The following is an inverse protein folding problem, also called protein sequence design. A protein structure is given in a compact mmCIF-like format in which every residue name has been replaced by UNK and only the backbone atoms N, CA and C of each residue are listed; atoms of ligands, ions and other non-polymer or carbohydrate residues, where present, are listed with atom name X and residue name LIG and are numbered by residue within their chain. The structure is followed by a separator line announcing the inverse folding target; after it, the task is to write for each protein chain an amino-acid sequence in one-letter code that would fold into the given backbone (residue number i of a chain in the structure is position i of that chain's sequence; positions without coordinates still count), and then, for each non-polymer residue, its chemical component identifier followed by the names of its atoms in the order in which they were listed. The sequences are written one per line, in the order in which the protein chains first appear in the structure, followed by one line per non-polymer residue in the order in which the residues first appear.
data_IF_984920515801
#
_entry.id   IF_984920515801
#
_cell.length_a   1.000
_cell.length_b   1.000
_cell.length_c   1.000
_cell.angle_alpha   90.00
_cell.angle_beta   90.00
_cell.angle_gamma   90.00
#
_symmetry.space_group_name_H-M   'P 1'
#
loop_
_entity.id
_entity.type
_entity.pdbx_description
1 polymer ?
#
# COMPACT_ATOMS: atom_id res chain seq x y z
N UNK A 1 -27.54 67.19 -7.43
CA UNK A 1 -27.22 66.07 -6.73
C UNK A 1 -25.62 66.46 -5.79
N UNK A 2 -26.22 66.89 -4.68
CA UNK A 2 -25.21 67.72 -3.27
C UNK A 2 -24.40 66.60 -2.56
N UNK A 3 -23.08 67.63 -2.18
CA UNK A 3 -22.58 67.61 -0.76
C UNK A 3 -22.14 66.27 -0.66
N UNK A 4 -20.69 65.61 -0.37
CA UNK A 4 -20.23 65.41 0.62
C UNK A 4 -18.20 66.10 1.11
N UNK A 5 -18.54 67.20 1.68
CA UNK A 5 -17.60 68.08 2.29
C UNK A 5 -17.74 68.04 4.22
N UNK A 6 -16.30 67.26 4.46
CA UNK A 6 -15.30 67.55 5.55
C UNK A 6 -16.35 67.32 6.79
N UNK A 7 -15.87 67.30 8.14
CA UNK A 7 -15.31 67.80 9.52
C UNK A 7 -16.02 66.42 10.54
N UNK A 8 -15.11 65.93 11.58
CA UNK A 8 -15.14 66.11 12.79
C UNK A 8 -16.31 66.85 13.72
N UNK A 9 -16.25 65.36 14.30
CA UNK A 9 -16.27 65.80 16.52
C UNK A 9 -17.26 65.01 16.98
N UNK A 10 -16.80 64.30 17.76
CA UNK A 10 -17.74 63.89 19.02
C UNK A 10 -18.45 62.41 18.81
N UNK A 11 -18.35 61.47 19.26
CA UNK A 11 -18.26 60.89 20.45
C UNK A 11 -18.49 59.13 21.25
N UNK A 12 -17.22 58.85 22.14
CA UNK A 12 -17.14 57.59 22.34
C UNK A 12 -18.35 56.64 22.73
N UNK A 13 -18.17 55.10 22.47
CA UNK A 13 -18.27 53.95 23.59
C UNK A 13 -17.89 52.65 22.43
N UNK A 14 -17.33 52.24 22.51
CA UNK A 14 -17.14 50.87 22.24
C UNK A 14 -15.56 49.96 22.79
N UNK A 15 -15.91 49.27 23.98
CA UNK A 15 -14.84 48.53 24.37
C UNK A 15 -14.05 47.83 23.86
N UNK A 16 -12.38 47.93 23.64
CA UNK A 16 -11.41 46.95 23.22
C UNK A 16 -11.38 45.80 23.45
N UNK A 17 -11.25 44.83 23.10
CA UNK A 17 -11.63 43.39 23.12
C UNK A 17 -10.07 42.89 22.58
N UNK A 18 -9.19 42.73 23.19
CA UNK A 18 -8.06 42.33 22.58
C UNK A 18 -7.85 40.61 22.06
N UNK A 19 -7.11 41.22 21.28
CA UNK A 19 -6.89 39.61 20.05
C UNK A 19 -6.74 38.56 20.65
N UNK A 20 -6.41 37.13 21.45
CA UNK A 20 -5.76 36.68 21.76
C UNK A 20 -5.84 35.81 20.79
N UNK A 21 -4.10 35.28 20.13
CA UNK A 21 -3.97 34.28 19.13
C UNK A 21 -3.55 33.41 20.49
N UNK A 22 -4.76 32.56 19.92
CA UNK A 22 -4.74 30.82 20.38
C UNK A 22 -4.17 29.68 19.60
N UNK A 23 -2.90 29.97 19.22
CA UNK A 23 -2.42 28.93 18.26
C UNK A 23 -2.70 27.41 18.71
N UNK A 24 -3.81 27.41 18.30
CA UNK A 24 -4.13 25.74 18.67
C UNK A 24 -3.40 25.03 17.63
N UNK A 25 -2.69 23.83 18.59
CA UNK A 25 -1.95 22.67 18.47
C UNK A 25 -2.62 21.91 17.30
N UNK A 26 -2.59 21.80 16.09
CA UNK A 26 -2.84 20.80 14.55
C UNK A 26 -2.40 19.13 15.49
N UNK A 27 -2.81 18.83 16.43
CA UNK A 27 -2.37 17.78 16.26
C UNK A 27 -3.57 16.69 15.02
N UNK A 28 -3.68 16.86 13.76
CA UNK A 28 -4.67 15.92 13.24
C UNK A 28 -3.65 14.19 13.28
N UNK A 29 -4.76 13.43 14.50
CA UNK A 29 -4.62 12.28 14.69
C UNK A 29 -4.77 11.73 13.01
N UNK A 30 -4.17 11.13 12.31
CA UNK A 30 -4.12 10.07 11.12
C UNK A 30 -5.28 8.73 11.47
N UNK A 31 -6.61 9.46 11.45
CA UNK A 31 -7.97 8.35 11.94
C UNK A 31 -7.58 7.61 10.70
N UNK A 32 -7.06 6.20 10.76
CA UNK A 32 -6.82 4.83 10.35
C UNK A 32 -8.49 4.25 10.19
N UNK A 33 -8.72 4.39 9.66
CA UNK A 33 -10.16 3.80 9.54
C UNK A 33 -10.40 2.58 8.96
N UNK A 34 -9.78 1.13 9.42
CA UNK A 34 -9.75 -0.15 9.64
C UNK A 34 -11.23 -0.78 8.50
N UNK A 35 -10.79 -1.03 7.47
CA UNK A 35 -11.79 -2.08 6.56
C UNK A 35 -12.65 -2.68 7.32
N UNK A 36 -14.10 -2.14 7.20
CA UNK A 36 -15.09 -3.26 8.07
C UNK A 36 -15.09 -4.95 8.02
N UNK A 37 -14.90 -5.82 8.96
CA UNK A 37 -14.80 -6.99 8.59
C UNK A 37 -15.80 -7.66 7.53
N UNK A 38 -15.51 -7.64 6.16
CA UNK A 38 -16.70 -8.63 5.57
C UNK A 38 -16.82 -10.73 5.44
N UNK A 39 -17.23 -11.09 4.89
CA UNK A 39 -17.91 -12.58 5.21
C UNK A 39 -16.02 -13.41 4.61
N UNK A 40 -15.30 -12.43 3.35
CA UNK A 40 -13.82 -12.81 3.64
C UNK A 40 -13.36 -12.73 4.47
N UNK A 41 -13.04 -11.72 4.93
CA UNK A 41 -12.19 -11.68 6.22
C UNK A 41 -12.37 -12.75 7.60
N UNK A 42 -13.74 -13.31 7.89
CA UNK A 42 -14.27 -14.29 8.98
C UNK A 42 -13.76 -15.59 8.37
N UNK A 43 -14.23 -15.21 7.11
CA UNK A 43 -13.65 -17.42 6.54
C UNK A 43 -12.32 -16.95 6.26
N UNK A 44 -11.64 -15.72 6.37
CA UNK A 44 -9.84 -15.92 6.39
C UNK A 44 -9.27 -16.14 7.68
N UNK A 45 -10.04 -15.74 8.73
CA UNK A 45 -9.71 -15.20 9.97
C UNK A 45 -9.80 -17.09 10.32
N UNK A 46 -11.45 -17.96 10.25
CA UNK A 46 -11.37 -19.25 10.18
C UNK A 46 -10.20 -20.19 10.13
N UNK A 47 -9.93 -19.80 8.61
CA UNK A 47 -8.69 -20.56 8.14
C UNK A 47 -7.35 -20.26 8.51
N UNK A 48 -7.18 -19.18 9.16
CA UNK A 48 -5.70 -18.99 10.31
C UNK A 48 -5.79 -19.98 11.34
N UNK A 49 -6.79 -20.30 12.43
CA UNK A 49 -6.68 -20.63 13.09
C UNK A 49 -7.24 -22.03 13.32
N UNK A 50 -7.74 -22.56 12.08
CA UNK A 50 -7.76 -23.90 11.40
C UNK A 50 -6.25 -24.19 11.05
N UNK A 51 -5.04 -23.48 11.00
CA UNK A 51 -3.76 -24.09 10.08
C UNK A 51 -3.86 -24.34 8.75
N UNK A 52 -5.41 -23.76 8.12
CA UNK A 52 -5.70 -24.63 6.89
C UNK A 52 -4.25 -24.25 5.94
N UNK A 53 -4.15 -25.61 5.23
CA UNK A 53 -3.22 -25.11 3.95
C UNK A 53 -2.31 -25.57 3.62
N UNK A 54 -1.65 -25.82 5.21
CA UNK A 54 -0.33 -26.35 5.13
C UNK A 54 0.30 -27.71 5.32
N UNK A 55 0.96 -28.17 4.35
CA UNK A 55 1.97 -29.25 3.64
C UNK A 55 2.65 -29.77 4.80
N UNK A 56 4.08 -28.44 5.74
CA UNK A 56 4.75 -29.30 6.63
C UNK A 56 5.65 -28.87 5.28
N UNK A 57 6.22 -28.63 4.51
CA UNK A 57 7.11 -28.78 3.31
C UNK A 57 7.70 -27.56 3.60
N UNK A 58 9.10 -27.23 3.61
CA UNK A 58 9.76 -25.95 2.89
C UNK A 58 10.64 -26.55 1.98
N UNK A 59 10.36 -25.72 0.70
CA UNK A 59 10.83 -25.67 -0.75
C UNK A 59 11.67 -24.50 -1.01
N UNK A 60 12.39 -24.31 -1.70
CA UNK A 60 13.28 -23.31 -2.32
C UNK A 60 12.80 -22.96 -3.54
N UNK A 61 12.68 -22.02 -4.94
CA UNK A 61 12.04 -21.89 -5.67
C UNK A 61 13.50 -22.22 -6.88
N UNK A 62 14.34 -22.31 -6.63
CA UNK A 62 15.78 -22.78 -7.14
C UNK A 62 15.16 -24.54 -7.39
N UNK A 63 14.01 -25.08 -6.46
CA UNK A 63 14.34 -26.95 -6.89
C UNK A 63 12.95 -26.85 -7.50
N UNK A 64 11.85 -26.08 -6.90
CA UNK A 64 10.57 -26.23 -6.99
C UNK A 64 9.82 -24.90 -7.22
N UNK A 65 9.81 -25.03 -8.60
CA UNK A 65 9.07 -23.39 -9.07
C UNK A 65 7.74 -23.24 -8.76
N UNK A 66 6.67 -24.47 -8.48
CA UNK A 66 5.38 -23.90 -7.49
C UNK A 66 5.54 -24.10 -6.27
N UNK A 67 5.20 -23.20 -5.37
CA UNK A 67 5.30 -23.35 -3.79
C UNK A 67 4.56 -24.60 -3.13
N UNK A 68 5.04 -25.14 -1.75
CA UNK A 68 4.24 -26.44 -1.40
C UNK A 68 2.23 -26.12 -1.35
N UNK A 69 1.71 -26.52 -1.41
CA UNK A 69 0.47 -26.58 -0.91
C UNK A 69 -0.06 -25.34 -2.36
N UNK A 70 0.01 -24.96 -3.36
CA UNK A 70 -0.29 -24.48 -4.77
C UNK A 70 -0.84 -25.38 -5.89
N UNK A 71 -1.61 -24.82 -6.56
CA UNK A 71 -2.34 -25.29 -7.69
C UNK A 71 -2.10 -24.24 -8.81
N UNK A 72 -1.69 -24.44 -10.18
CA UNK A 72 -1.72 -23.62 -11.17
C UNK A 72 -3.52 -22.83 -11.96
N UNK A 73 -3.15 -21.78 -11.90
CA UNK A 73 -4.35 -21.22 -12.53
C UNK A 73 -3.67 -20.55 -13.89
N UNK A 74 -5.09 -20.53 -14.74
CA UNK A 74 -4.30 -19.57 -16.21
C UNK A 74 -5.71 -18.87 -16.15
N UNK A 75 -6.75 -18.06 -15.05
CA UNK A 75 -7.17 -16.65 -15.21
C UNK A 75 -6.25 -15.98 -13.94
N UNK A 76 -6.14 -14.86 -13.89
CA UNK A 76 -5.99 -14.49 -12.61
C UNK A 76 -7.07 -14.06 -11.37
N UNK A 77 -6.95 -14.80 -10.25
CA UNK A 77 -8.40 -14.67 -9.43
C UNK A 77 -8.49 -13.06 -8.94
N UNK A 78 -9.66 -12.51 -8.83
CA UNK A 78 -9.90 -11.19 -8.12
C UNK A 78 -10.37 -11.91 -7.02
N UNK A 79 -9.62 -11.45 -5.71
CA UNK A 79 -9.97 -10.77 -4.48
C UNK A 79 -9.37 -10.13 -3.53
N UNK A 80 -10.30 -9.75 -3.02
CA UNK A 80 -10.39 -7.79 -2.04
C UNK A 80 -10.76 -8.11 -1.11
N UNK A 81 -11.15 -6.89 -0.50
CA UNK A 81 -12.02 -6.90 1.20
C UNK A 81 -13.66 -6.83 0.49
N UNK A 82 -13.63 -6.52 -0.80
CA UNK A 82 -15.06 -6.40 -1.11
C UNK A 82 -15.96 -4.75 -1.74
N UNK A 83 -14.20 -4.07 -1.48
CA UNK A 83 -14.40 -2.43 -2.05
C UNK A 83 -13.53 -1.92 -3.24
N UNK A 84 -13.68 -1.57 -4.47
CA UNK A 84 -13.12 -1.76 -5.72
C UNK A 84 -13.18 -0.09 -5.46
N UNK A 85 -11.97 0.93 -5.34
CA UNK A 85 -12.68 2.10 -5.03
C UNK A 85 -12.18 2.46 -6.63
N UNK A 86 -13.02 3.53 -7.52
CA UNK A 86 -13.00 4.01 -9.05
C UNK A 86 -11.89 5.26 -8.57
N UNK A 87 -10.75 4.95 -8.70
CA UNK A 87 -9.30 6.15 -8.73
C UNK A 87 -9.39 6.44 -10.15
N UNK A 88 -9.50 7.85 -10.71
CA UNK A 88 -9.16 8.79 -11.91
C UNK A 88 -7.81 9.27 -11.67
N UNK A 89 -7.04 9.27 -12.53
CA UNK A 89 -5.65 9.50 -12.83
C UNK A 89 -5.79 10.93 -12.08
N UNK A 90 -6.61 12.10 -12.35
CA UNK A 90 -6.77 13.43 -11.80
C UNK A 90 -6.68 13.52 -9.95
N UNK A 91 -7.27 12.11 -9.46
CA UNK A 91 -7.20 12.18 -8.11
C UNK A 91 -6.50 10.80 -7.68
N UNK A 92 -5.88 10.71 -8.05
CA UNK A 92 -4.60 9.78 -7.84
C UNK A 92 -3.53 10.11 -6.88
N UNK A 93 -3.05 9.58 -6.22
CA UNK A 93 -2.26 10.35 -5.47
C UNK A 93 -1.33 9.27 -4.59
N UNK A 94 -0.12 9.51 -4.42
CA UNK A 94 1.05 8.69 -3.56
C UNK A 94 2.01 9.18 -2.73
N UNK A 95 1.62 9.24 -1.95
CA UNK A 95 2.54 9.75 -1.01
C UNK A 95 3.91 8.90 -0.11
N UNK A 96 4.81 9.10 -0.18
CA UNK A 96 6.22 8.47 0.46
C UNK A 96 6.62 9.17 1.83
N UNK A 97 6.72 8.86 2.68
CA UNK A 97 7.00 9.48 3.90
C UNK A 97 7.85 8.68 4.84
N UNK A 98 8.26 9.24 6.10
CA UNK A 98 8.73 8.66 7.33
C UNK A 98 10.08 8.35 7.10
N UNK A 99 10.67 7.62 7.73
CA UNK A 99 12.39 7.29 7.97
C UNK A 99 12.86 7.46 6.46
N UNK A 100 12.33 8.70 5.64
CA UNK A 100 13.08 9.18 3.98
C UNK A 100 13.97 10.27 4.07
N UNK A 101 15.28 10.23 3.28
CA UNK A 101 15.92 11.58 3.43
C UNK A 101 14.94 12.99 2.65
N UNK A 102 14.53 11.88 1.54
CA UNK A 102 13.54 13.06 0.57
C UNK A 102 12.24 12.43 0.63
N UNK A 103 11.07 12.99 1.45
CA UNK A 103 9.53 12.25 1.41
C UNK A 103 9.00 13.27 -0.17
N UNK A 104 8.35 12.43 -0.54
CA UNK A 104 8.15 13.05 -1.87
C UNK A 104 6.56 12.65 -1.80
N UNK A 105 5.82 13.15 -2.53
CA UNK A 105 4.30 13.15 -3.08
C UNK A 105 3.94 13.48 -4.94
N UNK A 106 3.84 11.91 -5.15
CA UNK A 106 3.49 11.98 -6.73
C UNK A 106 1.96 11.99 -6.92
N UNK A 107 1.55 12.62 -8.18
CA UNK A 107 0.57 12.85 -8.94
C UNK A 107 0.14 11.66 -10.30
N UNK A 108 -0.75 11.46 -10.88
CA UNK A 108 -0.26 10.42 -11.87
C UNK A 108 0.64 10.92 -12.93
N UNK A 109 0.41 11.85 -13.45
CA UNK A 109 1.75 12.50 -14.40
C UNK A 109 3.36 11.82 -13.92
N UNK A 110 3.47 12.46 -13.20
CA UNK A 110 4.90 12.83 -12.32
C UNK A 110 5.21 11.14 -12.42
N UNK A 111 4.21 10.53 -11.22
CA UNK A 111 4.50 8.79 -11.42
C UNK A 111 4.86 7.86 -12.82
N UNK A 112 4.11 8.78 -14.02
CA UNK A 112 4.62 7.72 -14.97
C UNK A 112 5.41 8.62 -15.72
N UNK A 113 5.71 9.85 -15.53
CA UNK A 113 7.39 10.26 -16.11
C UNK A 113 8.45 9.98 -15.40
N UNK A 114 8.23 9.01 -14.11
CA UNK A 114 9.48 7.70 -14.10
C UNK A 114 9.95 6.80 -14.87
N UNK A 115 10.99 6.53 -14.71
CA UNK A 115 11.43 5.68 -15.86
C UNK A 115 10.37 3.94 -15.58
N UNK A 116 10.00 3.96 -16.58
CA UNK A 116 9.67 2.44 -16.65
C UNK A 116 10.09 1.40 -16.85
N UNK A 117 9.72 0.28 -16.52
CA UNK A 117 10.54 -1.15 -16.68
C UNK A 117 9.48 -2.11 -16.82
N UNK A 118 9.70 -3.40 -17.56
CA UNK A 118 9.29 -4.35 -17.56
C UNK A 118 9.48 -5.35 -17.01
N UNK A 119 8.91 -6.69 -16.50
CA UNK A 119 9.36 -7.71 -15.43
C UNK A 119 7.92 -8.95 -15.99
N UNK A 120 9.21 -9.70 -15.81
CA UNK A 120 8.04 -11.18 -15.74
C UNK A 120 7.94 -12.01 -14.93
N UNK A 121 7.11 -12.32 -13.94
CA UNK A 121 7.09 -12.82 -12.47
C UNK A 121 6.16 -13.42 -12.67
N UNK A 122 6.27 -14.83 -11.72
CA UNK A 122 5.39 -15.45 -11.18
C UNK A 122 4.16 -14.47 -9.27
N UNK A 123 3.03 -15.23 -9.18
CA UNK A 123 2.63 -14.61 -8.21
C UNK A 123 1.70 -15.70 -7.58
N UNK A 124 1.90 -15.72 -6.25
CA UNK A 124 1.24 -16.56 -4.93
C UNK A 124 0.73 -16.45 -4.45
N UNK A 125 -0.92 -16.84 -4.13
CA UNK A 125 -1.76 -16.57 -3.40
C UNK A 125 -1.92 -17.49 -1.96
N UNK A 126 -2.40 -16.77 -1.07
CA UNK A 126 -2.37 -18.02 0.32
C UNK A 126 -3.24 -18.43 -0.01
N UNK A 127 -4.13 -18.60 -0.94
CA UNK A 127 -5.31 -19.37 -0.90
C UNK A 127 -5.28 -20.43 -2.52
N UNK A 128 -4.07 -21.10 -1.92
CA UNK A 128 -3.51 -21.95 -2.95
C UNK A 128 -3.36 -22.00 -4.30
N UNK A 129 -3.43 -20.76 -5.01
CA UNK A 129 -3.06 -20.50 -6.29
C UNK A 129 -2.30 -20.18 -6.56
N UNK A 130 -1.37 -20.29 -7.50
CA UNK A 130 -0.53 -19.69 -7.94
C UNK A 130 -0.26 -19.44 -9.86
N UNK A 131 0.09 -18.03 -10.24
CA UNK A 131 0.08 -18.06 -11.20
C UNK A 131 1.36 -18.01 -12.24
N UNK A 132 1.74 -18.11 -12.95
CA UNK A 132 3.21 -18.30 -13.81
C UNK A 132 3.13 -16.82 -14.94
N UNK A 133 4.30 -16.38 -15.26
CA UNK A 133 4.82 -15.48 -16.15
C UNK A 133 3.81 -14.44 -16.75
N UNK A 134 3.39 -13.77 -15.84
CA UNK A 134 3.13 -12.48 -15.72
C UNK A 134 3.73 -11.61 -16.11
N UNK A 135 3.56 -10.87 -17.37
CA UNK A 135 3.84 -9.87 -17.70
C UNK A 135 3.31 -8.22 -17.22
N UNK A 136 4.32 -7.35 -16.19
CA UNK A 136 4.33 -6.00 -15.60
C UNK A 136 5.02 -5.46 -16.55
N UNK A 137 4.67 -4.05 -16.75
CA UNK A 137 5.06 -2.83 -16.75
C UNK A 137 4.83 -1.86 -15.54
N UNK A 138 5.71 -1.21 -15.17
CA UNK A 138 5.65 0.36 -14.06
C UNK A 138 6.86 0.48 -13.76
N UNK A 139 6.96 1.15 -12.33
CA UNK A 139 8.24 1.89 -11.46
C UNK A 139 8.36 0.60 -10.68
N UNK A 140 10.04 0.40 -10.69
CA UNK A 140 10.36 -0.43 -9.61
C UNK A 140 10.86 0.12 -8.39
N UNK A 141 10.90 -0.66 -7.16
CA UNK A 141 10.70 -0.05 -6.27
C UNK A 141 11.84 0.65 -5.62
N UNK A 142 13.21 -0.05 -6.43
CA UNK A 142 14.40 0.09 -6.22
C UNK A 142 14.54 1.98 -6.54
N UNK A 143 13.57 2.15 -8.47
CA UNK A 143 13.81 3.80 -8.67
C UNK A 143 13.15 4.69 -7.68
N UNK A 144 12.00 4.05 -6.67
CA UNK A 144 11.54 4.88 -5.93
C UNK A 144 12.24 4.98 -4.36
N UNK A 145 13.13 3.80 -4.32
CA UNK A 145 14.73 4.32 -2.83
C UNK A 145 15.64 4.68 -3.99
N UNK A 146 16.10 5.12 -4.58
CA UNK A 146 16.99 6.10 -5.32
C UNK A 146 16.42 7.36 -5.19
N UNK A 147 14.99 7.76 -4.86
CA UNK A 147 14.71 8.74 -5.05
C UNK A 147 14.35 9.52 -3.77
N UNK A 148 14.36 8.86 -2.63
CA UNK A 148 13.89 9.06 -1.26
C UNK A 148 14.70 8.77 -0.52
N UNK A 149 15.82 8.16 -0.91
CA UNK A 149 16.88 8.05 0.31
C UNK A 149 16.55 7.52 1.25
N UNK A 150 15.79 5.93 1.96
CA UNK A 150 15.57 5.12 2.86
C UNK A 150 16.91 5.65 4.04
N UNK A 151 16.38 6.38 5.41
CA UNK A 151 17.34 6.72 6.50
C UNK A 151 18.56 5.43 6.94
N UNK A 152 19.46 5.23 7.39
CA UNK A 152 19.67 4.11 8.25
C UNK A 152 19.10 3.52 9.15
N UNK A 153 17.97 3.98 10.31
CA UNK A 153 16.66 3.72 10.61
C UNK A 153 15.59 3.10 10.28
N UNK A 154 15.30 2.75 8.72
CA UNK A 154 14.29 2.22 8.15
C UNK A 154 14.65 1.04 7.95
N UNK A 155 13.91 0.19 8.76
CA UNK A 155 13.85 -1.36 8.55
C UNK A 155 12.50 -2.05 7.95
N UNK A 156 11.54 -1.28 7.78
CA UNK A 156 10.58 -1.25 7.49
C UNK A 156 9.65 -0.85 6.91
N UNK A 157 8.28 -1.07 5.70
CA UNK A 157 7.73 -0.29 4.90
C UNK A 157 6.34 -0.56 5.54
N UNK A 158 5.43 0.47 5.60
CA UNK A 158 3.94 -0.01 5.62
C UNK A 158 3.25 1.11 4.98
N UNK A 159 1.90 0.23 3.95
CA UNK A 159 1.26 0.55 2.77
C UNK A 159 0.19 0.85 2.95
N UNK A 160 -0.22 1.73 2.51
CA UNK A 160 -1.63 2.33 2.55
C UNK A 160 -2.36 2.06 1.58
N UNK A 161 -3.51 1.69 1.54
CA UNK A 161 -4.74 1.65 0.39
C UNK A 161 -5.79 2.69 0.20
N UNK A 162 -6.39 3.12 -1.10
CA UNK A 162 -7.40 3.75 -0.87
C UNK A 162 -9.13 3.33 -0.38
N UNK A 163 -8.68 2.24 -0.29
CA UNK A 163 -9.98 1.31 0.21
C UNK A 163 -9.43 1.00 1.73
N UNK A 164 -8.78 1.49 2.40
CA UNK A 164 -8.14 1.13 3.84
C UNK A 164 -7.56 0.07 3.55
N UNK A 165 -7.12 -0.60 3.43
CA UNK A 165 -6.23 -1.64 3.09
C UNK A 165 -4.81 -1.50 4.13
N UNK A 166 -4.27 -2.09 4.50
CA UNK A 166 -2.93 -1.94 5.05
C UNK A 166 -2.33 -3.58 5.22
N UNK A 167 -0.68 -3.41 4.73
CA UNK A 167 0.10 -4.42 5.08
C UNK A 167 1.30 -4.15 5.19
N UNK A 168 2.33 -4.40 6.08
CA UNK A 168 3.70 -4.32 5.99
C UNK A 168 5.12 -5.23 5.37
N UNK A 169 5.83 -4.77 5.20
CA UNK A 169 6.87 -5.59 4.33
C UNK A 169 8.12 -4.67 4.97
N UNK A 170 9.15 -6.28 5.41
CA UNK A 170 10.54 -5.35 5.50
C UNK A 170 10.95 -5.04 4.72
N UNK A 171 12.13 -3.45 4.81
CA UNK A 171 12.87 -3.07 3.59
C UNK A 171 13.54 -3.63 3.00
N UNK A 172 14.05 -4.95 3.01
CA UNK A 172 15.04 -5.41 2.60
C UNK A 172 14.08 -6.60 1.39
N UNK A 173 12.74 -7.22 1.87
CA UNK A 173 11.62 -7.68 0.96
C UNK A 173 10.86 -6.35 -0.10
N UNK A 174 10.99 -5.39 0.21
CA UNK A 174 10.82 -4.12 -0.66
C UNK A 174 11.34 -3.57 -1.73
N UNK A 175 13.28 -3.88 -1.13
CA UNK A 175 14.08 -3.75 -2.01
C UNK A 175 14.61 -4.58 -2.93
N UNK A 176 14.00 -5.83 -3.22
CA UNK A 176 14.32 -6.82 -3.86
C UNK A 176 14.10 -6.50 -5.64
N UNK A 177 14.79 -6.92 -6.59
CA UNK A 177 14.94 -6.73 -8.07
C UNK A 177 14.20 -6.41 -8.63
N UNK A 178 12.68 -7.70 -8.35
CA UNK A 178 11.57 -8.03 -8.81
C UNK A 178 10.29 -7.04 -8.41
N UNK A 179 10.24 -6.51 -7.16
CA UNK A 179 9.35 -5.61 -7.22
C UNK A 179 8.91 -4.52 -7.69
N UNK A 180 8.04 -4.17 -7.56
CA UNK A 180 7.64 -2.88 -9.04
C UNK A 180 6.24 -2.51 -8.08
N UNK A 181 6.04 -1.38 -8.20
CA UNK A 181 4.47 -0.33 -8.70
C UNK A 181 4.03 -0.44 -10.08
N UNK A 182 2.89 -1.79 -10.36
CA UNK A 182 2.51 -2.20 -11.99
C UNK A 182 1.67 -1.05 -12.56
N UNK A 183 1.85 -0.69 -13.15
CA UNK A 183 0.26 0.12 -13.70
C UNK A 183 -0.32 -0.91 -15.09
N UNK A 184 0.24 -1.82 -15.50
CA UNK A 184 -0.01 -2.21 -16.71
C UNK A 184 0.29 -4.17 -16.37
N UNK A 185 -0.84 -5.10 -17.10
CA UNK A 185 -0.44 -6.58 -16.75
C UNK A 185 -0.97 -6.73 -18.36
N UNK A 186 -0.29 -7.77 -18.82
CA UNK A 186 -0.33 -8.58 -20.24
C UNK A 186 -0.29 -7.45 -20.97
N UNK A 187 1.18 -6.04 -21.62
CA UNK A 187 0.37 -4.76 -22.40
C UNK A 187 -0.88 -3.89 -21.81
N UNK A 188 -1.86 -4.56 -21.29
CA UNK A 188 -2.93 -3.63 -20.63
C UNK A 188 -2.69 -2.82 -19.71
N UNK A 189 -3.21 -1.48 -19.46
CA UNK A 189 -3.44 -1.26 -17.95
C UNK A 189 -4.30 -1.74 -17.39
N UNK A 190 -4.16 -1.95 -16.45
CA UNK A 190 -5.08 -2.44 -14.94
C UNK A 190 -6.20 -2.59 -14.75
N UNK A 191 -6.93 -3.02 -14.67
CA UNK A 191 -8.68 -3.18 -14.54
C UNK A 191 -8.46 -2.59 -13.04
N UNK A 192 -9.67 -2.08 -12.50
CA UNK A 192 -10.21 -1.49 -11.44
C UNK A 192 -10.17 -3.05 -9.92
N UNK A 193 -10.04 -3.70 -10.56
CA UNK A 193 -10.34 -5.06 -9.47
C UNK A 193 -9.13 -5.81 -9.46
N UNK A 194 -8.34 -5.33 -10.20
CA UNK A 194 -7.08 -5.89 -10.51
C UNK A 194 -5.73 -4.94 -9.08
N UNK A 195 -6.42 -3.74 -9.21
CA UNK A 195 -5.93 -2.81 -8.42
C UNK A 195 -5.31 -1.66 -9.43
N UNK A 196 -6.01 -1.14 -10.41
CA UNK A 196 -5.86 -0.49 -11.18
C UNK A 196 -6.30 1.38 -10.30
N UNK A 197 -5.77 2.00 -10.75
CA UNK A 197 -4.61 2.82 -11.94
C UNK A 197 -2.94 1.99 -11.92
N UNK A 198 -3.03 1.78 -9.98
CA UNK A 198 -1.93 1.26 -10.05
C UNK A 198 -1.84 0.04 -8.56
N UNK A 199 -0.89 -0.81 -8.69
CA UNK A 199 -0.24 -1.89 -7.38
C UNK A 199 0.82 -1.80 -7.21
N UNK A 200 1.23 -2.16 -6.22
CA UNK A 200 2.28 -3.32 -5.83
C UNK A 200 2.01 -4.58 -6.07
N UNK A 201 3.05 -5.12 -6.67
CA UNK A 201 3.78 -6.74 -6.94
C UNK A 201 5.11 -6.86 -6.36
N UNK A 202 4.94 -7.74 -5.14
CA UNK A 202 6.32 -8.35 -4.31
C UNK A 202 5.80 -9.94 -5.06
N UNK A 203 7.18 -10.70 -5.72
CA UNK A 203 6.60 -11.63 -6.37
C UNK A 203 6.74 -13.29 -5.49
N UNK A 204 8.16 -12.54 -4.63
CA UNK A 204 8.83 -13.71 -3.63
C UNK A 204 7.87 -13.88 -2.40
N UNK A 205 7.09 -12.97 -2.11
CA UNK A 205 5.65 -13.51 -0.92
C UNK A 205 4.73 -13.20 -1.19
N UNK A 206 4.02 -13.69 -0.71
CA UNK A 206 2.05 -14.38 -1.18
C UNK A 206 1.61 -12.75 -1.37
N UNK A 207 0.61 -13.37 -2.24
CA UNK A 207 0.13 -12.26 -2.88
C UNK A 207 -0.57 -11.16 -2.18
N UNK A 208 -1.03 -11.53 -0.76
CA UNK A 208 -1.79 -10.34 -0.09
C UNK A 208 -0.95 -9.42 0.43
N UNK A 209 0.68 -9.79 0.34
CA UNK A 209 1.53 -8.22 0.51
C UNK A 209 1.54 -7.15 -0.08
N UNK A 210 1.31 -7.61 -2.13
CA UNK A 210 1.69 -7.07 -2.79
C UNK A 210 -0.27 -5.82 -3.36
N UNK A 211 -0.06 -5.05 -1.98
CA UNK A 211 -1.00 -3.96 -1.78
C UNK A 211 -1.89 -3.71 -3.24
N UNK A 212 -2.77 -3.46 -3.33
CA UNK A 212 -3.96 -2.96 -4.42
C UNK A 212 -3.72 -1.55 -4.51
N UNK A 213 -4.44 -0.53 -4.87
CA UNK A 213 -4.50 0.99 -4.96
C UNK A 213 -4.18 2.27 -3.98
N UNK A 214 -2.45 1.64 -4.05
CA UNK A 214 -1.67 2.38 -3.03
C UNK A 214 -1.90 3.96 -3.03
N UNK A 215 -2.16 4.48 -1.92
CA UNK A 215 -2.25 5.61 -1.84
C UNK A 215 -0.97 6.29 -0.72
N UNK A 216 -0.52 5.72 -0.18
CA UNK A 216 0.98 5.79 0.73
C UNK A 216 1.83 4.70 1.32
N UNK A 217 3.19 4.83 1.27
CA UNK A 217 4.34 4.20 1.47
C UNK A 217 4.79 4.72 2.86
N UNK A 218 5.05 4.58 3.61
CA UNK A 218 5.62 4.61 4.81
C UNK A 218 6.70 4.43 5.46
N UNK A 219 7.43 4.68 5.49
CA UNK A 219 9.20 4.11 6.00
C UNK A 219 8.78 4.05 7.47
N UNK A 220 9.40 2.78 8.35
CA UNK A 220 9.02 2.82 9.53
C UNK A 220 10.35 2.02 10.21
N UNK A 221 11.12 2.41 11.55
CA UNK A 221 11.98 1.73 12.22
C UNK A 221 11.81 0.66 12.37
N UNK A 222 10.33 0.02 12.62
CA UNK A 222 10.04 -1.16 12.97
C UNK A 222 9.23 -1.70 11.99
N UNK A 223 8.97 -3.01 11.58
CA UNK A 223 7.73 -3.50 11.65
C UNK A 223 6.82 -3.73 12.33
N UNK A 224 5.11 -3.56 11.60
CA UNK A 224 4.47 -3.10 12.22
C UNK A 224 3.20 -4.18 11.70
N UNK A 225 1.87 -4.85 11.89
CA UNK A 225 1.79 -5.56 11.51
C UNK A 225 0.66 -4.81 10.93
N UNK A 226 0.14 -5.25 9.58
CA UNK A 226 -1.19 -4.28 8.65
C UNK A 226 -2.28 -5.39 9.06
N UNK A 227 -3.02 -5.11 7.65
CA UNK A 227 -4.39 -6.06 8.05
C UNK A 227 -4.51 -7.28 8.21
N UNK A 228 -3.86 -8.20 7.27
CA UNK A 228 -3.98 -9.56 7.39
C UNK A 228 -3.02 -9.84 8.38
N UNK A 229 -2.00 -9.83 9.06
CA UNK A 229 -1.05 -9.54 10.18
C UNK A 229 -1.71 -9.49 11.53
N UNK A 230 -2.63 -8.58 11.27
CA UNK A 230 -3.47 -8.25 12.54
C UNK A 230 -4.47 -9.42 12.47
N UNK A 231 -5.42 -9.84 11.91
CA UNK A 231 -6.02 -10.94 11.93
C UNK A 231 -5.31 -12.58 11.60
N UNK A 232 -4.11 -13.06 11.75
CA UNK A 232 -4.25 -14.35 11.93
C UNK A 232 -3.12 -14.53 10.73
N UNK A 233 -2.35 -13.88 9.48
CA UNK A 233 -1.47 -13.74 8.76
C UNK A 233 -0.07 -14.13 9.68
N UNK A 234 0.65 -14.47 8.72
CA UNK A 234 2.49 -14.35 9.04
C UNK A 234 2.79 -12.90 8.64
N UNK A 235 3.67 -12.38 9.67
CA UNK A 235 3.98 -10.44 9.22
C UNK A 235 5.13 -10.99 7.69
N UNK A 236 5.89 -12.10 7.32
CA UNK A 236 6.62 -11.59 5.83
C UNK A 236 5.81 -12.23 4.88
N UNK A 237 5.82 -13.72 4.99
CA UNK A 237 4.50 -14.00 4.18
C UNK A 237 5.47 -14.95 3.21
N UNK A 238 6.30 -15.70 2.94
CA UNK A 238 7.31 -16.48 2.35
C UNK A 238 6.32 -18.12 1.94
N UNK A 239 6.19 -18.16 0.59
CA UNK A 239 4.97 -19.18 0.13
C UNK A 239 6.05 -20.51 -0.07
N UNK A 240 7.31 -20.63 -0.14
CA UNK A 240 8.04 -21.65 -0.12
C UNK A 240 8.37 -22.11 1.29
N UNK A 241 8.33 -21.40 1.92
CA UNK A 241 8.34 -21.40 3.99
C UNK A 241 7.18 -22.13 4.30
N UNK A 242 5.80 -21.81 3.68
CA UNK A 242 4.66 -21.86 4.19
C UNK A 242 4.53 -20.94 5.11
N UNK A 243 4.78 -19.86 5.48
CA UNK A 243 4.89 -18.55 6.24
C UNK A 243 3.44 -18.25 5.90
N UNK A 244 2.35 -18.84 6.48
CA UNK A 244 1.00 -18.53 5.68
C UNK A 244 0.38 -17.83 7.16
N UNK A 245 0.58 -18.24 7.91
CA UNK A 245 -0.34 -17.84 9.48
C UNK A 245 0.71 -17.54 10.50
N UNK A 246 -0.22 -16.77 11.92
CA UNK A 246 1.09 -15.93 12.65
C UNK A 246 1.81 -16.74 13.43
N UNK A 247 1.42 -18.22 13.23
CA UNK A 247 2.06 -19.32 14.30
C UNK A 247 3.38 -20.29 13.41
N UNK A 248 3.24 -19.89 12.33
CA UNK A 248 4.40 -20.49 11.09
C UNK A 248 5.75 -19.90 11.42
#
# INVERSE_FOLDING_TARGET
MKEIQRLLDSDPASPHIPLMIEMQDGTMADEHNEPEATKLTKTKQKWAAEGKFLTGKITRPETDRLPPGQHLVQNWPVLDLGQQPVISALQWRLDIRGEVENPLTFNWDKFQALPQSKLTTDIHCVTTWSRYDNEWTGVTTRELLDQVHPKAEADAVMLTSYDGYTTNLLLSDFAVEDAMLVTHWQGEPLTAEHGGPMRLVVPHLYFWKSAKWLTRIEFTRQDRPGFWEKNGYHMRGDPWAEERYSED
#
